data_IF_709213251606
#
_entry.id   IF_709213251606
#
_cell.length_a   1.000
_cell.length_b   1.000
_cell.length_c   1.000
_cell.angle_alpha   90.00
_cell.angle_beta   90.00
_cell.angle_gamma   90.00
#
_symmetry.space_group_name_H-M   'P 1'
#
loop_
_entity.id
_entity.type
_entity.pdbx_description
1 polymer ?
#
# COMPACT_ATOMS: atom_id res chain seq x y z
N UNK A 1 42.88 -51.38 63.29
CA UNK A 1 43.78 -50.43 62.51
C UNK A 1 41.75 -49.83 61.63
N UNK A 2 41.09 -49.39 62.22
CA UNK A 2 39.35 -48.69 61.82
C UNK A 2 39.64 -46.90 61.22
N UNK A 3 39.39 -47.06 59.93
CA UNK A 3 39.35 -46.06 59.24
C UNK A 3 37.82 -45.75 59.34
N UNK A 4 37.72 -44.10 60.16
CA UNK A 4 36.65 -43.45 60.30
C UNK A 4 36.34 -42.92 58.94
N UNK A 5 35.19 -42.96 58.09
CA UNK A 5 34.63 -42.26 56.86
C UNK A 5 33.57 -40.97 57.82
N UNK A 6 34.26 -39.85 57.35
CA UNK A 6 33.52 -38.62 57.01
C UNK A 6 32.58 -38.67 56.36
N UNK A 7 31.38 -38.35 56.26
CA UNK A 7 30.55 -38.18 54.85
C UNK A 7 30.16 -36.43 55.56
N UNK A 8 30.42 -35.72 54.49
CA UNK A 8 30.21 -34.56 54.41
C UNK A 8 29.16 -34.07 53.61
N UNK A 9 28.06 -34.01 54.23
CA UNK A 9 26.59 -32.97 53.55
C UNK A 9 26.97 -32.21 53.00
N UNK A 10 26.33 -31.96 51.78
CA UNK A 10 26.84 -30.75 50.96
C UNK A 10 25.04 -30.34 50.66
N UNK A 11 24.20 -29.57 51.94
CA UNK A 11 23.03 -28.63 51.79
C UNK A 11 23.00 -28.08 50.62
N UNK A 12 22.33 -28.55 49.42
CA UNK A 12 22.42 -26.93 47.93
C UNK A 12 21.26 -26.45 48.43
N UNK A 13 21.29 -25.10 49.07
CA UNK A 13 20.13 -24.07 49.21
C UNK A 13 19.75 -24.09 47.78
N UNK A 14 18.54 -24.61 47.36
CA UNK A 14 17.93 -24.02 46.21
C UNK A 14 17.52 -22.24 46.41
N UNK A 15 18.25 -21.35 45.94
CA UNK A 15 17.73 -19.97 45.47
C UNK A 15 17.04 -19.73 44.45
N UNK A 16 15.23 -20.03 44.79
CA UNK A 16 14.33 -19.77 44.06
C UNK A 16 14.06 -18.07 43.57
N UNK A 17 15.03 -18.21 42.29
CA UNK A 17 14.91 -16.51 42.38
C UNK A 17 13.62 -16.45 40.86
N UNK A 18 12.66 -15.75 41.81
CA UNK A 18 11.17 -15.27 41.79
C UNK A 18 11.64 -14.04 40.08
N UNK A 19 12.09 -14.30 38.81
CA UNK A 19 12.21 -13.37 38.19
C UNK A 19 10.38 -12.76 37.93
N UNK A 20 10.20 -12.08 38.47
CA UNK A 20 9.15 -11.08 38.34
C UNK A 20 9.27 -10.07 37.25
N UNK A 21 8.67 -11.00 36.11
CA UNK A 21 8.48 -10.16 34.56
C UNK A 21 8.34 -8.84 34.91
N UNK A 22 8.90 -7.44 35.45
CA UNK A 22 8.53 -6.14 34.86
C UNK A 22 7.38 -5.77 34.16
N UNK A 23 6.20 -5.36 34.55
CA UNK A 23 5.08 -5.40 33.55
C UNK A 23 6.31 -3.99 32.40
N UNK A 24 6.24 -4.74 30.89
CA UNK A 24 6.51 -3.68 29.74
C UNK A 24 5.78 -2.78 30.10
N UNK A 25 6.33 -1.51 30.48
CA UNK A 25 5.71 -0.07 30.42
C UNK A 25 5.75 -0.16 29.06
N UNK A 26 4.36 -0.22 27.96
CA UNK A 26 4.14 0.34 27.34
C UNK A 26 3.90 1.66 27.52
N UNK A 27 4.96 2.39 26.81
CA UNK A 27 4.90 3.85 26.92
C UNK A 27 3.90 4.27 25.92
N UNK A 28 2.55 4.67 26.71
CA UNK A 28 1.45 5.02 25.45
C UNK A 28 1.66 5.93 24.66
N UNK A 29 1.90 6.02 23.41
CA UNK A 29 2.32 7.03 22.47
C UNK A 29 1.05 7.55 22.37
N UNK A 30 1.94 9.40 22.28
CA UNK A 30 0.61 10.64 22.35
C UNK A 30 0.71 10.68 21.16
N UNK A 31 -0.67 10.98 20.96
CA UNK A 31 -1.53 11.84 19.70
C UNK A 31 -0.39 12.93 19.55
N UNK A 32 0.22 13.64 18.57
CA UNK A 32 1.09 14.42 18.23
C UNK A 32 0.22 15.37 16.83
N UNK A 33 0.79 16.54 16.94
CA UNK A 33 0.21 17.56 15.99
C UNK A 33 1.68 17.70 15.10
N UNK A 34 1.31 17.73 14.07
CA UNK A 34 2.49 18.25 12.34
C UNK A 34 2.27 18.53 11.65
N UNK A 35 2.56 19.43 10.60
CA UNK A 35 2.57 20.15 9.43
C UNK A 35 3.47 19.09 8.29
N UNK A 36 4.33 18.34 8.96
CA UNK A 36 5.06 17.04 8.40
C UNK A 36 5.22 15.67 8.40
N UNK A 37 4.28 15.69 7.87
CA UNK A 37 3.93 13.59 7.65
C UNK A 37 4.67 12.63 7.01
N UNK A 38 5.24 11.80 7.71
CA UNK A 38 6.06 10.36 7.43
C UNK A 38 5.27 9.74 7.49
N UNK A 39 5.16 9.16 6.43
CA UNK A 39 3.81 8.76 5.79
C UNK A 39 4.69 7.95 4.38
N UNK A 40 4.28 6.47 4.12
CA UNK A 40 4.55 5.52 2.91
C UNK A 40 3.40 4.87 2.41
N UNK A 41 3.19 5.20 1.42
CA UNK A 41 1.75 4.31 0.47
C UNK A 41 0.97 4.84 1.15
N UNK A 42 0.66 6.17 1.20
CA UNK A 42 -0.47 6.85 1.78
C UNK A 42 -1.69 6.92 1.03
N UNK A 43 -2.62 7.12 1.69
CA UNK A 43 -4.12 6.90 1.39
C UNK A 43 -5.22 8.11 1.82
N UNK A 44 -6.36 8.36 1.38
CA UNK A 44 -6.82 9.43 2.15
C UNK A 44 -8.23 8.87 2.27
N UNK A 45 -9.33 9.31 3.13
CA UNK A 45 -10.56 8.86 3.31
C UNK A 45 -11.17 10.63 4.06
N UNK A 46 -12.47 10.73 3.52
CA UNK A 46 -12.38 11.97 4.35
C UNK A 46 -14.68 11.63 4.73
N UNK A 47 -14.62 11.88 5.77
CA UNK A 47 -15.97 12.08 6.42
C UNK A 47 -16.28 12.94 7.52
N UNK A 48 -17.48 13.26 7.75
CA UNK A 48 -17.96 14.43 8.58
C UNK A 48 -16.93 15.11 9.02
N UNK A 49 -15.99 15.67 8.04
CA UNK A 49 -15.61 17.54 7.88
C UNK A 49 -14.22 16.75 8.52
N UNK A 50 -13.54 15.59 8.77
CA UNK A 50 -12.62 15.36 9.28
C UNK A 50 -11.96 14.23 7.69
N UNK A 51 -10.81 14.21 7.19
CA UNK A 51 -9.63 14.18 6.53
C UNK A 51 -8.83 12.53 7.57
N UNK A 52 -8.66 11.31 6.76
CA UNK A 52 -8.46 10.27 7.58
C UNK A 52 -7.09 9.93 6.75
N UNK A 53 -6.09 9.90 7.05
CA UNK A 53 -4.54 9.27 5.86
C UNK A 53 -4.12 8.14 6.83
N UNK A 54 -4.10 7.36 6.24
CA UNK A 54 -3.84 5.85 6.42
C UNK A 54 -2.47 5.62 5.34
N UNK A 55 -1.38 5.08 5.74
CA UNK A 55 -0.42 4.93 5.35
C UNK A 55 0.74 3.52 5.87
N UNK A 56 1.31 2.48 5.37
CA UNK A 56 1.90 1.35 5.75
C UNK A 56 2.82 1.94 7.23
N UNK A 57 2.36 0.58 7.94
CA UNK A 57 2.99 0.82 9.44
C UNK A 57 2.23 -0.59 9.98
N UNK A 58 3.04 -0.42 11.19
CA UNK A 58 2.16 -1.86 11.84
C UNK A 58 0.81 -1.36 12.44
N UNK A 59 -0.17 -2.60 11.94
CA UNK A 59 -1.61 -2.66 12.00
C UNK A 59 -2.26 -1.21 11.09
N UNK A 60 -1.55 -0.27 10.06
CA UNK A 60 -1.65 0.66 9.19
C UNK A 60 -1.40 1.97 10.55
N UNK A 61 -0.31 2.97 9.97
CA UNK A 61 -0.17 4.14 10.80
C UNK A 61 -1.42 5.53 9.68
N UNK A 62 -1.91 6.40 11.04
CA UNK A 62 -2.67 6.88 10.42
C UNK A 62 -2.98 8.15 11.04
N UNK A 63 -3.22 9.22 10.33
CA UNK A 63 -3.41 11.14 10.88
C UNK A 63 -5.04 11.08 10.70
N UNK A 64 -5.33 12.21 10.89
CA UNK A 64 -6.46 12.61 11.13
C UNK A 64 -5.98 14.33 10.60
N UNK A 65 -7.12 15.22 9.94
CA UNK A 65 -7.27 16.64 10.05
C UNK A 65 -8.19 17.11 9.27
N UNK A 66 -8.40 18.68 9.71
CA UNK A 66 -9.58 19.46 9.23
C UNK A 66 -9.66 20.17 7.73
N UNK A 67 -8.26 20.00 7.56
CA UNK A 67 -7.55 21.33 6.65
C UNK A 67 -6.53 20.71 5.73
N UNK A 68 -6.55 19.61 5.80
CA UNK A 68 -5.17 18.78 4.80
C UNK A 68 -3.68 19.13 4.99
N UNK A 69 -3.53 20.44 6.05
CA UNK A 69 -2.15 21.18 6.63
C UNK A 69 -1.62 20.52 7.89
N UNK A 70 -2.55 20.87 8.63
CA UNK A 70 -1.92 20.13 10.22
C UNK A 70 -2.80 19.00 10.11
N UNK A 71 -1.78 17.77 10.77
CA UNK A 71 -2.77 16.40 10.81
C UNK A 71 -1.94 16.25 12.39
N UNK A 72 -3.15 15.21 13.36
CA UNK A 72 -2.80 14.77 14.37
C UNK A 72 -2.69 13.08 14.06
N UNK A 73 -1.59 12.68 14.35
CA UNK A 73 -1.23 11.77 14.42
C UNK A 73 -1.61 10.69 15.58
N UNK A 74 -2.63 9.47 15.11
CA UNK A 74 -3.03 9.00 15.66
C UNK A 74 -2.03 8.16 16.87
N UNK A 75 -2.28 7.47 18.28
CA UNK A 75 -1.36 6.72 18.88
C UNK A 75 -1.24 5.80 18.82
N UNK A 76 -2.07 4.93 18.35
CA UNK A 76 -2.92 3.36 18.10
C UNK A 76 -2.54 2.91 16.65
N UNK A 77 -2.32 1.85 16.12
CA UNK A 77 -2.63 1.82 14.77
C UNK A 77 -4.08 1.73 14.83
N UNK A 78 -4.24 1.61 13.11
CA UNK A 78 -6.26 2.08 12.72
C UNK A 78 -6.17 0.38 12.69
N UNK A 79 -5.51 -0.43 12.82
CA UNK A 79 -5.77 -2.27 12.70
C UNK A 79 -5.35 -2.80 13.87
N UNK A 80 -6.03 -2.56 15.39
CA UNK A 80 -5.02 -2.65 16.36
C UNK A 80 -5.17 -4.53 16.25
N UNK A 81 -5.69 -5.32 15.99
CA UNK A 81 -5.74 -6.51 15.94
C UNK A 81 -5.57 -6.91 14.39
N UNK A 82 -4.42 -7.27 13.91
CA UNK A 82 -3.61 -8.14 12.49
C UNK A 82 -4.29 -9.66 12.30
N UNK A 83 -5.65 -9.90 11.90
CA UNK A 83 -6.44 -11.27 11.48
C UNK A 83 -5.25 -12.60 11.39
N UNK A 84 -5.10 -13.38 12.89
CA UNK A 84 -4.33 -14.38 12.58
C UNK A 84 -4.01 -15.34 10.76
N UNK A 85 -5.31 -15.37 10.18
CA UNK A 85 -4.89 -15.96 8.59
C UNK A 85 -4.14 -14.94 7.84
N UNK A 86 -3.80 -13.93 8.75
CA UNK A 86 -2.76 -13.07 7.35
C UNK A 86 -1.40 -14.00 7.82
N UNK A 87 -0.74 -14.44 8.94
CA UNK A 87 0.27 -15.09 9.08
C UNK A 87 0.68 -16.74 8.22
N UNK A 88 -0.97 -17.52 8.16
CA UNK A 88 -0.94 -18.32 8.07
C UNK A 88 -0.99 -18.68 6.57
N UNK A 89 -1.62 -17.16 5.73
CA UNK A 89 -1.21 -16.92 4.34
C UNK A 89 -0.11 -16.66 3.61
N UNK A 90 1.04 -15.62 4.77
CA UNK A 90 2.11 -15.19 4.60
C UNK A 90 3.24 -15.22 6.00
N UNK A 91 4.19 -16.69 5.95
CA UNK A 91 4.24 -16.86 7.27
C UNK A 91 5.65 -15.85 7.38
N UNK A 92 6.21 -15.04 6.49
CA UNK A 92 7.26 -14.17 6.89
C UNK A 92 6.47 -12.47 7.12
N UNK A 93 5.12 -12.66 7.50
CA UNK A 93 4.66 -11.17 8.07
C UNK A 93 4.59 -11.28 9.08
N UNK A 94 5.05 -9.98 9.66
CA UNK A 94 5.26 -9.17 10.70
C UNK A 94 4.30 -8.28 11.68
N UNK A 95 3.09 -8.25 10.99
CA UNK A 95 2.27 -7.04 11.62
C UNK A 95 2.45 -5.82 11.15
N UNK A 96 3.25 -5.93 9.56
CA UNK A 96 3.51 -4.26 9.60
C UNK A 96 2.96 -4.31 7.41
N UNK A 97 1.91 -3.72 8.16
CA UNK A 97 0.51 -4.22 6.81
C UNK A 97 1.15 -2.77 5.74
N UNK A 98 1.50 -3.44 4.16
CA UNK A 98 1.38 -2.29 3.31
C UNK A 98 0.44 -1.32 2.92
N UNK A 99 0.48 -0.19 2.21
CA UNK A 99 0.01 -0.24 1.14
C UNK A 99 -1.88 -0.27 1.27
N UNK A 100 -2.22 0.48 2.29
CA UNK A 100 -3.67 0.20 2.18
C UNK A 100 -4.12 1.26 1.34
N UNK A 101 -6.00 0.33 0.80
CA UNK A 101 -6.58 1.30 -0.19
C UNK A 101 -8.24 1.49 0.42
N UNK A 102 -9.09 2.60 0.59
CA UNK A 102 -9.86 2.77 1.57
C UNK A 102 -11.08 3.28 0.62
N UNK A 103 -12.32 2.78 0.39
CA UNK A 103 -12.91 3.16 -0.06
C UNK A 103 -14.69 3.43 0.52
N UNK A 104 -15.58 4.42 0.38
CA UNK A 104 -16.82 4.03 0.37
C UNK A 104 -17.79 3.60 -0.27
N UNK A 105 -18.56 2.44 -0.36
CA UNK A 105 -19.49 2.09 -1.19
C UNK A 105 -20.47 1.79 -0.35
N UNK A 106 -21.94 1.61 -0.96
CA UNK A 106 -23.19 1.21 -0.74
C UNK A 106 -23.08 1.41 0.82
N UNK A 107 -22.67 2.84 1.55
CA UNK A 107 -23.01 3.19 2.60
C UNK A 107 -22.24 2.62 3.68
N UNK A 108 -20.99 1.70 3.51
CA UNK A 108 -20.20 0.84 3.85
C UNK A 108 -18.48 1.32 3.67
N UNK A 109 -17.72 1.36 4.60
CA UNK A 109 -16.72 1.76 4.25
C UNK A 109 -15.68 0.34 4.63
N UNK A 110 -15.27 0.27 3.04
CA UNK A 110 -14.31 -1.17 2.61
C UNK A 110 -12.53 -0.44 2.52
N UNK A 111 -11.76 -1.54 3.11
CA UNK A 111 -10.63 -1.15 3.59
C UNK A 111 -9.86 -2.56 3.00
N UNK A 112 -8.78 -2.53 1.73
CA UNK A 112 -7.87 -3.34 1.40
C UNK A 112 -6.70 -3.32 2.20
N UNK A 113 -6.08 -4.04 2.27
CA UNK A 113 -4.59 -4.07 2.71
C UNK A 113 -3.70 -5.46 2.61
N UNK A 114 -2.09 -4.59 2.35
CA UNK A 114 -1.37 -5.62 2.01
C UNK A 114 -0.52 -6.40 3.17
N UNK A 115 -0.07 -7.51 3.01
CA UNK A 115 0.56 -8.41 3.82
C UNK A 115 1.60 -9.21 2.99
N UNK A 116 3.04 -9.07 3.31
CA UNK A 116 3.62 -9.51 2.12
C UNK A 116 5.22 -9.37 3.02
N UNK A 117 5.90 -10.27 1.99
CA UNK A 117 7.60 -10.19 2.73
C UNK A 117 8.50 -9.20 1.72
N UNK A 118 9.08 -8.14 1.82
CA UNK A 118 10.06 -7.41 1.00
C UNK A 118 11.19 -8.87 -0.11
N UNK A 119 10.77 -8.33 -1.18
CA UNK A 119 11.16 -9.40 -1.99
C UNK A 119 10.88 -10.55 -2.68
N UNK A 120 9.80 -10.57 -1.92
CA UNK A 120 8.24 -11.97 -2.14
C UNK A 120 7.40 -11.44 -3.48
N UNK A 121 6.50 -12.66 -3.33
CA UNK A 121 4.90 -13.00 -3.85
C UNK A 121 4.48 -13.95 -3.36
N UNK A 122 5.33 -14.63 -1.75
CA UNK A 122 3.51 -15.03 -1.34
C UNK A 122 3.15 -14.05 -0.41
N UNK A 123 2.43 -13.12 -1.06
CA UNK A 123 1.29 -12.43 -0.32
C UNK A 123 -0.04 -12.34 -0.90
N UNK A 124 -0.94 -11.48 0.48
CA UNK A 124 -2.07 -11.60 0.44
C UNK A 124 -3.03 -9.98 0.58
N UNK A 125 -3.79 -9.87 -0.21
CA UNK A 125 -4.36 -8.66 0.30
C UNK A 125 -5.66 -8.93 1.07
N UNK A 126 -5.70 -8.68 2.41
CA UNK A 126 -6.67 -8.75 3.37
C UNK A 126 -7.57 -7.57 3.23
N UNK A 127 -9.50 -7.59 3.72
CA UNK A 127 -10.32 -6.88 3.73
C UNK A 127 -11.29 -6.62 4.87
N UNK A 128 -11.18 -5.50 5.38
CA UNK A 128 -12.13 -5.05 6.18
C UNK A 128 -13.01 -3.87 5.91
N UNK A 129 -14.45 -3.87 6.94
CA UNK A 129 -15.58 -2.61 6.65
C UNK A 129 -16.02 -2.62 7.70
N UNK A 130 -16.82 -1.29 7.78
CA UNK A 130 -16.88 -0.34 8.52
C UNK A 130 -18.14 0.37 8.53
N UNK A 131 -19.34 0.40 8.99
CA UNK A 131 -20.15 1.72 9.10
C UNK A 131 -19.69 3.49 8.81
N UNK A 132 -18.70 3.29 9.71
CA UNK A 132 -17.94 4.53 10.03
C UNK A 132 -16.54 4.47 10.01
N UNK A 133 -15.81 5.49 9.35
CA UNK A 133 -14.32 5.49 9.58
C UNK A 133 -13.94 5.57 10.96
N UNK A 134 -14.53 6.17 12.00
CA UNK A 134 -14.20 5.72 13.48
C UNK A 134 -14.58 4.62 13.86
N UNK A 135 -15.50 3.87 13.33
CA UNK A 135 -16.42 2.76 14.00
C UNK A 135 -15.85 1.58 13.94
N UNK A 136 -16.15 0.40 14.71
CA UNK A 136 -15.56 -0.86 14.84
C UNK A 136 -15.34 -1.77 13.68
N UNK A 137 -14.24 -2.22 13.00
CA UNK A 137 -14.01 -2.58 11.79
C UNK A 137 -13.97 -4.03 11.88
N UNK A 138 -14.82 -4.91 10.41
CA UNK A 138 -14.87 -5.92 11.04
C UNK A 138 -13.68 -7.08 9.71
N UNK A 139 -13.13 -7.98 10.20
CA UNK A 139 -12.77 -8.65 9.18
C UNK A 139 -13.48 -9.43 8.04
N UNK A 140 -12.97 -9.09 7.21
CA UNK A 140 -13.65 -9.97 6.14
C UNK A 140 -13.20 -11.11 5.20
N UNK A 141 -11.65 -11.37 5.69
CA UNK A 141 -10.69 -11.77 5.34
C UNK A 141 -10.17 -11.70 4.03
N UNK A 142 -9.64 -12.88 3.10
CA UNK A 142 -8.52 -12.58 2.31
C UNK A 142 -9.43 -12.29 0.50
N UNK A 143 -8.61 -11.19 0.25
CA UNK A 143 -9.88 -11.08 -1.58
C UNK A 143 -8.73 -11.67 -2.29
N UNK A 144 -7.85 -11.37 -2.03
CA UNK A 144 -6.41 -12.00 -3.19
C UNK A 144 -5.27 -12.46 -2.16
N UNK A 145 -4.51 -14.05 -2.88
CA UNK A 145 -3.76 -14.08 -2.24
C UNK A 145 -2.98 -14.80 -3.49
N UNK A 146 -1.57 -14.52 -3.46
CA UNK A 146 0.00 -15.17 -4.51
C UNK A 146 0.82 -15.60 -4.05
N UNK A 147 1.34 -16.83 -4.36
CA UNK A 147 2.28 -17.41 -3.92
C UNK A 147 3.26 -17.96 -4.90
N UNK A 148 5.26 -17.81 -3.88
CA UNK A 148 6.10 -18.14 -5.55
C UNK A 148 5.79 -19.45 -5.84
N UNK A 149 6.39 -19.38 -6.83
CA UNK A 149 6.48 -20.67 -7.96
C UNK A 149 4.93 -20.77 -8.55
N UNK A 150 3.97 -20.30 -7.99
CA UNK A 150 2.25 -20.48 -8.72
C UNK A 150 2.09 -19.36 -9.35
N UNK A 151 1.96 -18.28 -8.66
CA UNK A 151 1.58 -17.13 -9.45
C UNK A 151 2.68 -15.99 -9.98
N UNK A 152 2.10 -15.43 -11.37
CA UNK A 152 3.64 -14.89 -11.57
C UNK A 152 2.54 -12.81 -11.69
N UNK A 153 2.55 -12.91 -10.79
CA UNK A 153 1.58 -11.43 -9.96
C UNK A 153 2.41 -11.51 -8.21
N UNK A 154 1.96 -10.36 -8.08
CA UNK A 154 1.86 -10.56 -6.72
C UNK A 154 0.88 -9.11 -5.62
N UNK A 155 0.35 -10.28 -4.88
CA UNK A 155 -0.72 -9.60 -4.32
C UNK A 155 -0.61 -7.90 -2.92
N UNK A 156 -0.14 -7.53 -3.94
CA UNK A 156 -0.24 -6.25 -2.60
C UNK A 156 -0.56 -5.19 -3.63
N UNK A 157 -0.28 -3.77 -3.00
CA UNK A 157 -0.80 -2.54 -3.52
C UNK A 157 -2.04 -2.30 -4.08
N UNK A 158 -3.16 -3.41 -3.38
CA UNK A 158 -4.40 -3.00 -3.60
C UNK A 158 -4.90 -1.19 -3.80
N UNK A 159 -6.10 -1.34 -4.96
CA UNK A 159 -6.92 0.15 -5.13
C UNK A 159 -8.27 -0.56 -5.30
N UNK A 160 -9.52 0.00 -5.25
CA UNK A 160 -10.78 -0.35 -5.54
C UNK A 160 -11.01 0.67 -6.54
N UNK A 161 -12.54 0.32 -7.34
CA UNK A 161 -13.03 1.55 -8.10
C UNK A 161 -14.21 1.21 -8.38
N UNK A 162 -15.06 1.91 -8.63
CA UNK A 162 -16.47 1.90 -8.94
C UNK A 162 -16.66 1.92 -10.52
N UNK A 163 -17.30 1.42 -11.31
CA UNK A 163 -17.40 1.99 -12.31
C UNK A 163 -18.58 2.50 -12.49
N UNK A 164 -19.17 3.04 -13.70
CA UNK A 164 -20.23 3.79 -14.62
C UNK A 164 -21.62 3.17 -14.11
N UNK A 165 -21.33 2.06 -14.03
CA UNK A 165 -22.41 0.82 -13.81
C UNK A 165 -22.34 0.04 -12.34
N UNK A 166 -21.93 1.17 -11.35
CA UNK A 166 -21.45 0.69 -9.86
C UNK A 166 -21.16 -0.59 -9.49
N UNK A 167 -20.14 -0.78 -10.63
CA UNK A 167 -19.82 -2.71 -10.24
C UNK A 167 -18.24 -2.38 -9.41
N UNK A 168 -17.71 -2.60 -8.58
CA UNK A 168 -16.67 -2.62 -7.53
C UNK A 168 -15.71 -3.38 -8.48
N UNK A 169 -14.25 -2.79 -8.66
CA UNK A 169 -13.56 -3.76 -8.89
C UNK A 169 -12.21 -3.97 -8.43
N UNK A 170 -11.34 -4.44 -8.38
CA UNK A 170 -9.79 -4.52 -8.08
C UNK A 170 -8.90 -4.30 -8.27
N UNK A 171 -7.61 -3.33 -8.74
CA UNK A 171 -6.39 -3.28 -9.13
C UNK A 171 -5.51 -3.50 -8.27
N UNK A 172 -4.57 -4.36 -8.31
CA UNK A 172 -3.43 -4.50 -7.63
C UNK A 172 -1.91 -5.38 -8.41
N UNK A 173 -0.79 -5.06 -7.91
CA UNK A 173 0.25 -5.46 -7.98
C UNK A 173 1.27 -4.56 -8.30
N UNK A 174 2.55 -5.09 -7.84
CA UNK A 174 3.99 -5.07 -8.20
C UNK A 174 5.02 -6.30 -8.39
N UNK A 175 5.26 -5.49 -9.43
CA UNK A 175 6.86 -6.01 -10.36
C UNK A 175 5.78 -7.50 -11.01
N UNK A 176 6.58 -8.38 -10.50
CA UNK A 176 6.57 -9.84 -11.97
C UNK A 176 5.36 -9.48 -13.33
N UNK A 177 4.27 -9.97 -13.51
CA UNK A 177 3.58 -9.58 -14.55
C UNK A 177 2.81 -8.42 -14.33
N UNK A 178 3.02 -7.65 -13.54
CA UNK A 178 3.02 -5.74 -13.77
C UNK A 178 1.36 -5.84 -12.88
N UNK A 179 0.51 -4.99 -13.23
CA UNK A 179 -1.35 -4.25 -12.53
C UNK A 179 -2.00 -5.53 -13.00
N UNK A 180 -2.38 -5.63 -12.22
CA UNK A 180 -3.58 -6.83 -12.40
C UNK A 180 -4.98 -6.09 -11.82
N UNK A 181 -6.24 -6.43 -12.48
CA UNK A 181 -7.18 -5.96 -12.50
C UNK A 181 -8.45 -6.90 -12.47
N UNK A 182 -9.69 -7.27 -11.52
CA UNK A 182 -10.80 -8.06 -11.37
C UNK A 182 -12.01 -7.56 -11.20
N UNK A 183 -12.76 -8.00 -11.91
CA UNK A 183 -14.32 -7.86 -10.90
C UNK A 183 -14.23 -8.37 -9.33
N UNK A 184 -14.94 -7.78 -8.49
CA UNK A 184 -15.62 -7.56 -7.28
C UNK A 184 -16.96 -8.07 -7.40
N UNK A 185 -17.75 -8.54 -6.34
CA UNK A 185 -18.99 -8.94 -5.63
C UNK A 185 -19.51 -7.85 -4.98
N UNK A 186 -20.42 -8.33 -4.52
CA UNK A 186 -21.35 -7.42 -3.32
C UNK A 186 -20.93 -7.37 -2.04
N UNK A 187 -20.47 -8.41 -1.82
CA UNK A 187 -18.92 -8.75 -0.57
C UNK A 187 -17.98 -8.10 -0.81
N UNK A 188 -16.87 -7.54 -1.97
CA UNK A 188 -16.18 -7.19 -2.29
C UNK A 188 -15.02 -8.11 -2.26
N UNK A 189 -15.33 -9.80 -2.43
CA UNK A 189 -14.05 -10.76 -3.21
C UNK A 189 -14.49 -10.50 -4.74
N UNK A 190 -13.22 -11.78 -4.98
CA UNK A 190 -13.29 -12.16 -6.07
C UNK A 190 -14.15 -12.34 -7.10
N UNK A 191 -15.23 -11.65 -7.85
CA UNK A 191 -16.24 -12.37 -8.91
C UNK A 191 -15.18 -12.81 -10.39
N UNK A 192 -14.56 -12.34 -10.75
CA UNK A 192 -13.59 -12.77 -11.82
C UNK A 192 -12.47 -13.26 -11.98
N UNK A 193 -11.99 -13.61 -12.96
CA UNK A 193 -10.04 -13.69 -13.30
C UNK A 193 -9.59 -12.20 -13.17
N UNK A 194 -8.48 -12.48 -12.37
CA UNK A 194 -7.70 -11.30 -13.12
C UNK A 194 -7.13 -10.93 -14.47
N UNK A 195 -7.45 -9.91 -15.00
CA UNK A 195 -6.63 -9.66 -16.08
C UNK A 195 -5.50 -8.95 -16.11
N UNK A 196 -3.84 -8.71 -16.75
CA UNK A 196 -3.35 -7.26 -16.54
C UNK A 196 -3.32 -6.43 -17.54
N UNK A 197 -3.51 -5.32 -16.94
CA UNK A 197 -3.53 -4.02 -17.93
C UNK A 197 -2.69 -3.21 -17.80
N UNK A 198 -1.55 -3.06 -17.05
CA UNK A 198 -0.16 -2.23 -17.13
C UNK A 198 0.93 -3.01 -16.66
N UNK A 199 2.00 -2.46 -17.89
CA UNK A 199 3.67 -3.33 -17.62
C UNK A 199 4.42 -2.36 -17.69
N UNK A 200 5.91 -2.46 -17.54
CA UNK A 200 7.07 -1.80 -17.47
C UNK A 200 7.62 -1.61 -18.60
N UNK A 201 8.18 -3.25 -19.11
CA UNK A 201 9.09 -3.58 -19.77
C UNK A 201 8.84 -3.40 -21.90
N UNK A 202 9.90 -3.10 -21.74
CA UNK A 202 9.85 -2.71 -23.50
C UNK A 202 9.55 -3.73 -24.18
N UNK A 203 8.50 -3.56 -25.39
CA UNK A 203 7.91 -4.41 -26.19
C UNK A 203 8.63 -5.35 -26.53
N UNK A 204 10.21 -5.12 -26.97
CA UNK A 204 11.30 -5.99 -27.42
C UNK A 204 11.74 -6.92 -26.40
N UNK A 205 11.24 -6.81 -25.03
CA UNK A 205 12.55 -7.63 -23.93
C UNK A 205 11.91 -8.96 -23.89
N UNK A 206 12.89 -9.38 -24.80
CA UNK A 206 13.05 -11.07 -24.79
C UNK A 206 12.88 -11.93 -23.40
N UNK A 207 13.04 -10.60 -22.40
CA UNK A 207 13.04 -12.18 -20.64
C UNK A 207 11.38 -10.78 -19.83
N UNK A 208 10.62 -10.60 -20.59
CA UNK A 208 9.47 -9.94 -20.26
C UNK A 208 8.85 -11.97 -20.07
N UNK A 209 9.08 -12.48 -18.85
CA UNK A 209 9.30 -13.71 -18.83
C UNK A 209 7.27 -13.91 -18.96
N UNK A 210 6.95 -15.15 -18.83
CA UNK A 210 5.80 -15.62 -18.95
C UNK A 210 5.77 -16.09 -17.37
N UNK A 211 6.56 -16.69 -16.84
CA UNK A 211 6.45 -16.54 -15.03
C UNK A 211 7.43 -15.88 -14.53
N UNK A 212 7.88 -14.86 -14.43
CA UNK A 212 8.69 -14.41 -13.56
C UNK A 212 9.31 -14.71 -12.71
N UNK A 213 10.02 -15.44 -12.38
CA UNK A 213 10.99 -15.89 -10.93
C UNK A 213 11.66 -14.40 -10.51
N UNK A 214 11.85 -14.28 -9.17
CA UNK A 214 12.03 -12.63 -8.45
C UNK A 214 13.36 -12.13 -9.03
N UNK A 215 14.33 -12.87 -9.93
CA UNK A 215 15.12 -12.60 -10.99
C UNK A 215 15.03 -11.74 -12.10
N UNK A 216 13.89 -12.12 -12.73
CA UNK A 216 13.03 -11.15 -14.15
C UNK A 216 12.21 -10.02 -13.22
N UNK A 217 11.32 -10.26 -12.17
CA UNK A 217 10.54 -9.13 -11.78
C UNK A 217 11.38 -8.02 -11.49
N UNK A 218 12.28 -8.01 -11.26
CA UNK A 218 13.09 -6.31 -11.61
C UNK A 218 13.00 -5.36 -12.84
N UNK A 219 13.19 -6.46 -13.71
CA UNK A 219 12.86 -5.57 -15.71
C UNK A 219 11.42 -4.82 -15.77
N UNK A 220 10.63 -5.59 -14.84
CA UNK A 220 8.75 -4.97 -14.78
C UNK A 220 8.80 -3.87 -13.75
N UNK A 221 9.71 -3.11 -13.58
CA UNK A 221 9.35 -2.37 -11.86
C UNK A 221 8.20 -1.45 -12.31
N UNK A 222 6.94 -1.64 -11.86
CA UNK A 222 5.65 -1.44 -11.85
C UNK A 222 4.99 -1.84 -10.91
N UNK A 223 4.51 -0.78 -10.32
CA UNK A 223 3.27 -1.16 -8.76
C UNK A 223 2.82 -0.20 -8.55
N UNK A 224 2.15 -0.37 -7.05
CA UNK A 224 1.34 0.86 -6.75
C UNK A 224 -0.09 1.37 -7.65
N UNK A 225 -0.36 0.82 -8.18
CA UNK A 225 -1.77 1.15 -9.08
C UNK A 225 -2.67 2.12 -8.40
N UNK A 226 -2.81 3.17 -8.86
CA UNK A 226 -4.25 3.81 -8.34
C UNK A 226 -5.06 4.33 -9.66
N UNK A 227 -7.11 4.36 -9.53
CA UNK A 227 -7.67 4.32 -10.87
C UNK A 227 -8.71 5.34 -10.19
N UNK A 228 -8.51 6.49 -10.44
CA UNK A 228 -9.29 7.63 -10.35
C UNK A 228 -10.10 8.03 -12.07
N UNK A 229 -11.62 7.85 -11.42
CA UNK A 229 -12.78 8.41 -12.56
C UNK A 229 -12.83 9.98 -12.65
N UNK A 230 -12.75 10.54 -13.64
CA UNK A 230 -12.96 11.94 -13.93
C UNK A 230 -13.09 12.12 -15.42
N UNK A 231 -14.18 13.08 -15.21
CA UNK A 231 -14.21 13.82 -17.16
C UNK A 231 -14.52 12.62 -18.22
N UNK A 232 -15.45 11.49 -17.84
CA UNK A 232 -15.41 10.32 -18.29
C UNK A 232 -14.66 9.09 -18.70
N UNK A 233 -13.86 9.47 -18.07
CA UNK A 233 -12.10 8.82 -18.08
C UNK A 233 -12.12 8.29 -17.02
N UNK A 234 -11.52 7.10 -16.72
CA UNK A 234 -10.48 6.32 -15.59
C UNK A 234 -8.97 6.32 -16.01
N UNK A 235 -8.48 7.03 -15.19
CA UNK A 235 -6.95 7.30 -15.13
C UNK A 235 -6.15 6.52 -14.17
N UNK A 236 -5.18 5.48 -15.06
CA UNK A 236 -4.61 4.51 -14.19
C UNK A 236 -2.93 5.17 -13.95
N UNK A 237 -3.16 5.55 -12.62
CA UNK A 237 -1.59 6.17 -12.14
C UNK A 237 -1.08 4.50 -11.45
N UNK A 238 0.61 4.62 -12.07
CA UNK A 238 1.29 3.41 -11.53
C UNK A 238 2.59 4.25 -11.47
N UNK A 239 3.19 3.58 -10.01
CA UNK A 239 4.49 3.77 -9.73
C UNK A 239 5.75 2.99 -11.29
N UNK A 240 6.62 3.59 -11.09
CA UNK A 240 7.79 3.34 -11.88
C UNK A 240 9.08 3.09 -10.83
N UNK A 241 9.95 1.99 -11.91
CA UNK A 241 11.32 2.32 -11.08
C UNK A 241 11.36 1.43 -9.37
N UNK A 242 12.06 1.86 -8.60
CA UNK A 242 12.55 1.33 -7.08
C UNK A 242 12.46 2.37 -6.43
N UNK A 243 10.89 1.99 -4.86
CA UNK A 243 10.85 2.68 -3.65
C UNK A 243 12.25 2.14 -2.36
N UNK A 244 12.06 2.57 -1.49
CA UNK A 244 12.35 1.68 -0.59
C UNK A 244 14.07 1.74 -0.37
N UNK A 245 14.74 2.47 -1.09
CA UNK A 245 16.03 2.76 -0.88
C UNK A 245 16.79 3.71 -0.54
N UNK A 246 15.36 5.01 0.93
CA UNK A 246 15.67 6.18 0.95
C UNK A 246 16.34 7.66 0.13
N UNK A 247 17.32 8.08 -0.06
CA UNK A 247 18.14 8.70 -0.79
C UNK A 247 18.24 8.41 -2.30
N UNK A 248 18.60 6.91 -2.25
CA UNK A 248 18.76 6.25 -3.20
C UNK A 248 17.48 5.72 -4.00
N UNK A 249 16.32 6.08 -3.97
CA UNK A 249 14.97 5.69 -4.87
C UNK A 249 15.09 6.54 -6.52
N UNK A 250 14.86 5.90 -7.31
CA UNK A 250 13.98 6.93 -8.43
C UNK A 250 13.02 6.60 -8.73
N UNK A 251 11.76 6.62 -7.60
CA UNK A 251 10.46 5.87 -7.73
C UNK A 251 9.71 7.25 -8.19
N UNK A 252 8.79 7.18 -9.43
CA UNK A 252 8.60 7.76 -9.89
C UNK A 252 6.68 7.84 -10.40
N UNK A 253 6.01 8.36 -10.91
CA UNK A 253 4.69 8.08 -11.33
C UNK A 253 4.47 8.54 -12.70
N UNK A 254 3.90 7.56 -13.20
CA UNK A 254 3.38 7.13 -14.87
C UNK A 254 1.84 7.59 -14.76
N UNK A 255 1.10 7.92 -15.99
CA UNK A 255 -0.26 8.08 -16.01
C UNK A 255 -0.97 7.42 -17.30
N UNK A 256 -1.89 6.92 -17.63
CA UNK A 256 -2.23 6.21 -18.59
C UNK A 256 -4.38 6.19 -18.40
N UNK A 257 -5.17 6.81 -19.74
CA UNK A 257 -6.37 6.95 -19.35
C UNK A 257 -7.29 6.25 -20.36
N UNK A 258 -8.45 5.61 -20.35
CA UNK A 258 -9.00 4.39 -20.49
C UNK A 258 -10.58 5.03 -20.85
N UNK A 259 -11.50 4.87 -21.41
CA UNK A 259 -13.16 4.56 -21.55
C UNK A 259 -13.68 3.90 -20.69
N UNK A 260 -13.06 2.53 -20.27
CA UNK A 260 -13.30 1.52 -19.42
C UNK A 260 -12.31 1.42 -18.46
N UNK A 261 -13.00 0.69 -17.36
CA UNK A 261 -12.28 0.52 -16.35
C UNK A 261 -11.10 -0.58 -16.53
N UNK A 262 -11.42 -1.68 -17.69
CA UNK A 262 -10.65 -2.51 -17.96
C UNK A 262 -10.07 -2.30 -19.00
N UNK A 263 -9.78 -1.08 -19.24
CA UNK A 263 -8.48 -0.85 -20.22
C UNK A 263 -9.21 -0.96 -22.06
N UNK A 264 -8.25 -0.66 -22.50
CA UNK A 264 -6.85 -0.09 -22.70
C UNK A 264 -6.46 1.12 -22.51
N UNK A 265 -5.51 1.26 -21.37
CA UNK A 265 -5.42 2.38 -20.71
C UNK A 265 -4.16 2.58 -21.52
N UNK A 266 -3.91 3.78 -22.14
CA UNK A 266 -3.19 4.20 -23.45
C UNK A 266 -2.60 5.80 -22.69
N UNK A 267 -1.38 5.99 -23.31
CA UNK A 267 -1.06 7.39 -22.72
C UNK A 267 -0.96 8.17 -23.51
N UNK A 268 -0.28 9.62 -23.29
CA UNK A 268 -0.54 10.56 -24.34
C UNK A 268 -0.13 10.74 -25.73
N UNK A 269 0.72 9.91 -25.95
CA UNK A 269 1.25 9.26 -27.19
C UNK A 269 0.38 8.18 -27.79
N UNK A 270 -0.52 7.63 -27.21
CA UNK A 270 -1.69 6.43 -27.79
C UNK A 270 -0.88 4.80 -27.61
N UNK A 271 0.31 4.83 -26.84
CA UNK A 271 0.84 3.40 -26.51
C UNK A 271 0.08 3.27 -24.86
N UNK A 272 -0.33 1.82 -24.85
CA UNK A 272 -1.00 1.00 -24.22
C UNK A 272 0.23 0.66 -23.17
N UNK A 273 -0.56 0.74 -22.11
CA UNK A 273 0.37 0.73 -20.82
C UNK A 273 0.45 -0.81 -20.51
N UNK A 274 -0.48 -1.94 -21.33
CA UNK A 274 -0.06 -3.49 -21.04
C UNK A 274 1.52 -3.62 -21.99
N UNK A 275 1.78 -2.52 -22.76
CA UNK A 275 2.74 -2.50 -23.67
C UNK A 275 3.89 -1.39 -23.54
N UNK A 276 4.28 -1.28 -22.28
CA UNK A 276 5.20 -0.41 -21.52
C UNK A 276 4.84 1.17 -22.03
N UNK A 277 3.72 1.58 -22.48
CA UNK A 277 3.26 2.97 -22.18
C UNK A 277 3.23 3.77 -21.03
N UNK A 278 2.87 4.79 -20.94
CA UNK A 278 2.74 5.83 -19.62
C UNK A 278 3.20 6.80 -19.91
N UNK A 279 2.68 7.78 -19.68
CA UNK A 279 2.91 9.15 -19.47
C UNK A 279 3.81 9.66 -18.15
N UNK A 280 5.04 10.42 -17.86
CA UNK A 280 5.33 10.75 -16.80
C UNK A 280 4.40 11.70 -15.89
N UNK A 281 3.82 12.14 -14.85
CA UNK A 281 3.48 12.43 -14.11
C UNK A 281 4.16 12.99 -13.38
N UNK A 282 4.89 12.32 -12.30
CA UNK A 282 5.53 12.93 -11.57
C UNK A 282 6.91 12.30 -11.04
N UNK A 283 8.12 13.27 -10.75
CA UNK A 283 9.85 12.46 -10.30
C UNK A 283 10.06 13.65 -9.55
N UNK A 284 11.25 12.96 -9.14
CA UNK A 284 11.39 13.68 -7.53
C UNK A 284 12.46 14.68 -8.52
N UNK A 285 12.18 16.16 -7.51
CA UNK A 285 13.49 17.33 -8.17
C UNK A 285 14.51 17.61 -7.62
N UNK A 286 14.75 16.59 -7.32
CA UNK A 286 16.39 16.20 -6.58
C UNK A 286 16.48 17.45 -5.49
N UNK A 287 15.70 18.29 -4.93
CA UNK A 287 16.00 19.30 -4.40
C UNK A 287 15.25 19.35 -3.14
N UNK A 288 14.45 19.19 -3.02
CA UNK A 288 13.56 18.39 -2.18
C UNK A 288 13.19 17.28 -2.25
N UNK A 289 12.94 16.56 -3.15
CA UNK A 289 12.46 14.59 -2.99
C UNK A 289 13.43 14.10 -3.85
N UNK A 290 14.13 13.54 -3.68
CA UNK A 290 15.07 12.48 -4.62
C UNK A 290 14.03 11.63 -5.30
N UNK A 291 13.34 11.42 -5.04
CA UNK A 291 12.03 10.22 -5.85
C UNK A 291 10.47 10.79 -5.33
N UNK A 292 9.61 10.25 -6.08
CA UNK A 292 7.99 10.19 -5.51
C UNK A 292 7.31 9.09 -6.26
N UNK A 293 6.57 8.48 -5.82
CA UNK A 293 5.71 7.45 -6.16
C UNK A 293 4.41 6.73 -4.89
N UNK A 294 3.83 5.93 -4.84
CA UNK A 294 2.82 5.04 -4.41
C UNK A 294 1.93 5.98 -4.18
N UNK A 295 0.73 6.64 -5.19
CA UNK A 295 0.02 7.55 -4.91
C UNK A 295 -1.39 7.22 -5.05
N UNK A 296 -1.98 8.19 -5.01
CA UNK A 296 -3.75 8.05 -4.42
C UNK A 296 -4.14 9.46 -4.94
N UNK A 297 -4.78 9.50 -5.73
CA UNK A 297 -5.83 10.56 -6.77
C UNK A 297 -7.47 10.90 -6.18
N UNK A 298 -8.31 11.86 -6.28
CA UNK A 298 -9.15 12.33 -5.76
C UNK A 298 -10.23 13.41 -6.43
N UNK A 299 -11.27 13.02 -6.85
CA UNK A 299 -12.07 14.32 -7.29
C UNK A 299 -13.30 14.34 -5.40
N UNK A 300 -12.34 15.24 -4.93
CA UNK A 300 -12.92 15.24 -3.40
C UNK A 300 -13.62 16.60 -2.65
N UNK A 301 -14.62 16.60 -2.63
CA UNK A 301 -15.20 18.25 -2.40
C UNK A 301 -14.86 19.48 -3.25
N UNK A 302 -15.13 19.12 -4.19
CA UNK A 302 -14.96 20.35 -5.73
C UNK A 302 -13.47 20.45 -6.24
N UNK A 303 -12.20 19.48 -5.48
CA UNK A 303 -10.88 19.49 -5.40
C UNK A 303 -10.61 18.26 -6.20
N UNK A 304 -9.90 18.46 -7.15
CA UNK A 304 -8.95 17.04 -7.82
C UNK A 304 -7.89 17.13 -7.28
N UNK A 305 -7.05 16.43 -5.80
CA UNK A 305 -6.12 16.18 -4.99
C UNK A 305 -5.24 14.81 -5.59
N UNK A 306 -4.24 14.75 -5.40
CA UNK A 306 -3.23 13.82 -5.88
C UNK A 306 -2.14 14.13 -4.24
N UNK A 307 -2.29 12.93 -3.92
CA UNK A 307 -1.15 12.68 -2.51
C UNK A 307 -0.58 11.20 -3.21
N UNK A 308 0.97 11.15 -2.32
CA UNK A 308 1.88 10.02 -2.93
C UNK A 308 3.10 10.28 -1.76
N UNK A 309 3.90 9.70 -1.47
CA UNK A 309 5.03 10.14 -1.04
C UNK A 309 5.99 10.56 -1.36
N UNK A 310 7.17 11.31 -0.75
CA UNK A 310 8.45 11.59 -1.80
C UNK A 310 9.28 11.17 -0.38
N UNK A 311 10.75 10.42 -1.08
CA UNK A 311 11.50 10.50 -0.12
C UNK A 311 12.60 12.18 -0.27
N UNK A 312 12.38 12.49 1.06
CA UNK A 312 13.29 13.81 1.13
C UNK A 312 14.64 14.05 1.15
N UNK A 313 15.23 15.17 0.16
CA UNK A 313 16.59 15.25 -0.12
C UNK A 313 17.38 15.68 1.44
N UNK A 314 16.34 16.29 2.05
CA UNK A 314 17.04 16.93 3.26
C UNK A 314 17.10 16.07 4.40
N UNK A 315 15.90 14.99 4.24
CA UNK A 315 16.09 13.95 5.85
C UNK A 315 16.30 12.63 5.25
N UNK A 316 17.40 12.92 4.52
CA UNK A 316 18.36 11.45 4.04
C UNK A 316 17.40 10.20 3.44
N UNK A 317 16.62 10.68 2.71
CA UNK A 317 15.24 9.98 2.39
C UNK A 317 14.35 9.29 3.08
N UNK A 318 14.03 9.77 4.38
CA UNK A 318 13.10 9.65 4.82
C UNK A 318 11.24 9.88 4.02
N UNK A 319 10.26 9.10 3.89
CA UNK A 319 9.58 9.50 3.14
C UNK A 319 8.29 10.13 3.88
N UNK A 320 7.97 11.46 3.47
CA UNK A 320 6.77 12.33 3.57
C UNK A 320 5.99 12.11 2.40
N UNK A 321 5.06 12.89 3.33
CA UNK A 321 3.65 12.99 2.31
C UNK A 321 3.88 14.01 1.62
N UNK A 322 3.61 13.85 0.34
CA UNK A 322 3.40 14.77 -0.89
C UNK A 322 1.83 15.42 -0.66
N UNK A 323 1.53 16.37 -0.99
CA UNK A 323 -0.26 16.81 -1.52
C UNK A 323 -0.05 17.44 -2.50
N UNK A 324 -0.58 17.66 -3.59
CA UNK A 324 -0.76 18.55 -4.72
C UNK A 324 -2.14 18.50 -5.67
N UNK A 325 -2.45 19.99 -5.98
CA UNK A 325 -3.64 19.89 -6.65
C UNK A 325 -3.43 18.93 -7.88
N UNK A 326 -4.50 18.24 -8.32
CA UNK A 326 -4.44 17.94 -10.00
C UNK A 326 -4.80 19.26 -10.70
N UNK A 327 -4.44 19.30 -11.58
CA UNK A 327 -4.52 20.47 -12.98
C UNK A 327 -5.29 19.28 -14.01
N UNK A 328 -6.36 19.58 -15.15
CA UNK A 328 -6.40 19.13 -16.46
C UNK A 328 -6.25 19.98 -17.67
N UNK A 329 -5.85 19.62 -18.41
CA UNK A 329 -5.81 20.61 -20.05
C UNK A 329 -7.08 19.97 -20.15
N UNK A 330 -7.23 21.14 -21.77
CA UNK A 330 -8.51 21.26 -22.23
C UNK A 330 -8.96 19.96 -22.75
N UNK A 331 -8.15 18.64 -23.16
CA UNK A 331 -8.20 17.64 -23.59
C UNK A 331 -8.37 16.50 -22.52
N UNK A 332 -8.39 17.19 -20.79
CA UNK A 332 -8.61 16.19 -19.64
C UNK A 332 -7.60 15.30 -19.53
N UNK A 333 -5.95 16.19 -19.51
CA UNK A 333 -4.85 15.22 -18.92
C UNK A 333 -5.02 15.86 -17.99
N UNK A 334 -4.27 15.41 -16.99
CA UNK A 334 -3.65 15.56 -15.59
C UNK A 334 -2.69 16.26 -15.37
N UNK A 335 -2.34 16.57 -15.01
CA UNK A 335 -0.78 17.59 -14.31
C UNK A 335 -0.62 17.93 -13.14
N UNK A 336 0.39 18.03 -12.35
CA UNK A 336 1.08 19.04 -11.78
C UNK A 336 1.66 20.62 -11.65
N UNK A 337 1.80 21.01 -10.74
CA UNK A 337 2.18 22.66 -11.03
C UNK A 337 3.85 22.04 -10.49
#
# INVERSE_FOLDING_TARGET
MTKKLILLSCMIALCAINLHAQPRHHQRRMAFVTDTVMAHDPVMAYENGTYHLLSTGMGIQWATSKDRKTWVMQPTPFIEQVPQWTHDSVPGFRNHVWAPDIIQWHNRWWLAYSCSTFGKNTSAIGLMSASSLTGQWKDEGCIVASKEKRDNWNAIDPCFVIDDDDQPWLTWGSFWDGIQLARLDSTMHLASKPITIARRYQPNDSNAAENPTSKFAGRNAIEAPFILKHGGYYYLFVSWDYCCRGAQSNYRVAVGRSKQVSGPYLDRDGRDMLNGGGTLFLEGDKTEFEAAGHCAAYDLNGESIFICHGYSARLNGAALLIQKPIKWTHDLWPYLD
#
